data_IF_335620387344
#
_entry.id   IF_335620387344
#
_cell.length_a   1.000
_cell.length_b   1.000
_cell.length_c   1.000
_cell.angle_alpha   90.00
_cell.angle_beta   90.00
_cell.angle_gamma   90.00
#
_symmetry.space_group_name_H-M   'P 1'
#
loop_
_entity.id
_entity.type
_entity.pdbx_description
1 polymer ?
#
# COMPACT_ATOMS: atom_id res chain seq x y z
N UNK A 1 -46.86 -45.70 1.10
CA UNK A 1 -45.84 -45.01 1.66
C UNK A 1 -46.02 -43.80 2.55
N UNK A 2 -45.02 -43.43 3.22
CA UNK A 2 -45.62 -42.90 4.77
C UNK A 2 -45.58 -41.66 4.51
N UNK A 3 -46.57 -41.08 5.02
CA UNK A 3 -46.30 -39.11 4.99
C UNK A 3 -45.37 -38.97 5.90
N UNK A 4 -44.91 -39.41 6.74
CA UNK A 4 -43.76 -39.52 7.82
C UNK A 4 -42.42 -39.39 7.57
N UNK A 5 -42.33 -39.96 6.36
CA UNK A 5 -40.75 -40.07 5.50
C UNK A 5 -40.85 -38.82 4.93
N UNK A 6 -42.11 -38.46 4.15
CA UNK A 6 -41.81 -37.06 3.52
C UNK A 6 -41.73 -35.86 4.24
N UNK A 7 -42.18 -35.47 5.42
CA UNK A 7 -42.22 -34.67 6.55
C UNK A 7 -40.60 -34.96 7.12
N UNK A 8 -40.25 -35.88 6.99
CA UNK A 8 -38.31 -36.17 8.09
C UNK A 8 -37.58 -34.90 6.44
N UNK A 9 -37.66 -35.55 5.08
CA UNK A 9 -37.19 -35.25 3.83
C UNK A 9 -37.29 -33.60 3.74
N UNK A 10 -38.51 -32.80 3.89
CA UNK A 10 -38.59 -31.79 4.32
C UNK A 10 -37.95 -31.01 4.92
N UNK A 11 -38.44 -31.81 6.54
CA UNK A 11 -37.33 -31.04 7.51
C UNK A 11 -35.63 -31.12 7.15
N UNK A 12 -34.73 -31.68 6.80
CA UNK A 12 -33.91 -32.00 6.44
C UNK A 12 -33.12 -31.36 5.25
N UNK A 13 -34.00 -30.86 3.99
CA UNK A 13 -33.75 -29.62 3.00
C UNK A 13 -34.22 -28.71 3.50
N UNK A 14 -34.70 -28.27 4.45
CA UNK A 14 -35.11 -26.67 5.04
C UNK A 14 -34.14 -26.22 6.05
N UNK A 15 -33.53 -27.86 6.86
CA UNK A 15 -32.43 -27.43 7.61
C UNK A 15 -30.71 -27.45 7.19
N UNK A 16 -30.54 -27.86 6.07
CA UNK A 16 -29.84 -27.52 5.06
C UNK A 16 -29.38 -26.21 4.35
N UNK A 17 -30.54 -25.43 3.94
CA UNK A 17 -31.01 -24.42 3.40
C UNK A 17 -30.92 -23.32 4.61
N UNK A 18 -31.47 -23.59 5.89
CA UNK A 18 -30.77 -22.77 6.92
C UNK A 18 -29.63 -22.78 7.48
N UNK A 19 -29.07 -23.98 7.15
CA UNK A 19 -27.51 -24.14 7.60
C UNK A 19 -26.23 -23.45 6.57
N UNK A 20 -27.07 -23.32 5.19
CA UNK A 20 -26.25 -22.86 4.17
C UNK A 20 -26.35 -21.62 3.88
N UNK A 21 -27.32 -20.78 4.46
CA UNK A 21 -28.17 -19.33 4.34
C UNK A 21 -27.14 -18.67 5.59
N UNK A 22 -26.95 -18.95 6.82
CA UNK A 22 -25.95 -18.82 7.72
C UNK A 22 -24.63 -18.81 7.45
N UNK A 23 -24.36 -19.67 6.67
CA UNK A 23 -22.77 -19.57 6.16
C UNK A 23 -22.47 -18.48 5.39
N UNK A 24 -23.69 -18.19 4.64
CA UNK A 24 -23.45 -16.83 3.34
C UNK A 24 -23.53 -15.31 3.72
N UNK A 25 -24.36 -15.47 5.53
CA UNK A 25 -24.21 -14.06 5.85
C UNK A 25 -22.97 -13.76 7.22
N UNK A 26 -21.99 -14.75 7.37
CA UNK A 26 -21.16 -14.52 7.56
C UNK A 26 -19.94 -13.94 6.98
N UNK A 27 -20.43 -13.26 5.80
CA UNK A 27 -19.39 -12.48 5.61
C UNK A 27 -19.28 -10.78 6.47
N UNK A 28 -18.64 -11.62 7.63
CA UNK A 28 -17.87 -10.23 8.18
C UNK A 28 -16.71 -9.67 7.16
N UNK A 29 -16.44 -8.19 7.48
CA UNK A 29 -15.75 -7.55 7.17
C UNK A 29 -14.48 -7.79 7.17
N UNK A 30 -14.23 -9.09 6.32
CA UNK A 30 -12.10 -9.53 6.67
C UNK A 30 -11.86 -8.42 6.25
N UNK A 31 -10.92 -7.75 7.50
CA UNK A 31 -9.93 -7.13 6.97
C UNK A 31 -8.59 -7.57 6.57
N UNK A 32 -8.64 -6.65 5.71
CA UNK A 32 -7.26 -7.41 4.38
C UNK A 32 -6.14 -7.75 5.04
N UNK A 33 -5.09 -8.50 5.62
CA UNK A 33 -3.97 -8.72 6.31
C UNK A 33 -3.07 -8.10 5.66
N UNK A 34 -1.81 -7.89 5.86
CA UNK A 34 -0.33 -7.51 5.26
C UNK A 34 -0.19 -8.63 4.08
N UNK A 35 -0.16 -9.52 4.27
CA UNK A 35 -0.17 -10.46 2.97
C UNK A 35 -0.97 -10.23 1.91
N UNK A 36 -1.67 -9.76 2.81
CA UNK A 36 -3.36 -9.58 1.31
C UNK A 36 -2.85 -8.77 0.66
N UNK A 37 -2.37 -7.07 1.42
CA UNK A 37 -2.31 -6.06 0.80
C UNK A 37 -0.95 -5.89 0.01
N UNK A 38 -0.20 -6.64 0.50
CA UNK A 38 1.46 -6.33 0.14
C UNK A 38 1.47 -7.46 -1.50
N UNK A 39 0.49 -9.07 -1.14
CA UNK A 39 0.58 -9.62 -2.59
C UNK A 39 -0.29 -8.62 -3.84
N UNK A 40 -1.56 -8.35 -3.19
CA UNK A 40 -1.88 -7.66 -4.26
C UNK A 40 -1.20 -6.40 -5.35
N UNK A 41 -0.50 -6.43 -4.11
CA UNK A 41 0.63 -4.69 -4.54
C UNK A 41 1.60 -6.08 -5.75
N UNK A 42 2.05 -6.63 -5.30
CA UNK A 42 3.24 -7.02 -5.88
C UNK A 42 2.78 -8.05 -7.02
N UNK A 43 1.79 -8.05 -7.04
CA UNK A 43 1.40 -9.05 -8.32
C UNK A 43 1.32 -7.87 -9.60
N UNK A 44 1.82 -6.90 -9.13
CA UNK A 44 1.84 -5.42 -10.51
C UNK A 44 3.47 -4.84 -10.19
N UNK A 45 4.04 -5.28 -9.31
CA UNK A 45 5.70 -5.07 -9.41
C UNK A 45 6.26 -6.40 -9.40
N UNK A 46 6.67 -7.52 -10.45
CA UNK A 46 7.56 -8.25 -10.46
C UNK A 46 8.22 -8.29 -11.07
N UNK A 47 8.98 -7.39 -11.88
CA UNK A 47 10.05 -6.85 -12.76
C UNK A 47 11.31 -6.02 -11.36
N UNK A 48 12.34 -7.00 -11.61
CA UNK A 48 13.17 -6.50 -10.79
C UNK A 48 13.86 -5.03 -11.12
N UNK A 49 13.67 -4.44 -12.20
CA UNK A 49 13.78 -2.97 -12.24
C UNK A 49 12.61 -2.07 -12.06
N UNK A 50 11.39 -2.41 -12.10
CA UNK A 50 10.30 -2.12 -11.76
C UNK A 50 10.45 -1.79 -10.26
N UNK A 51 10.97 -2.81 -9.26
CA UNK A 51 10.98 -2.43 -7.95
C UNK A 51 12.57 -1.05 -7.44
N UNK A 52 13.27 -1.80 -8.11
CA UNK A 52 14.49 -0.87 -8.28
C UNK A 52 13.97 1.07 -8.43
N UNK A 53 12.98 1.35 -9.53
CA UNK A 53 12.48 2.74 -9.73
C UNK A 53 11.58 3.16 -8.40
N UNK A 54 11.14 1.88 -8.05
CA UNK A 54 10.15 2.05 -6.69
C UNK A 54 11.09 2.71 -5.25
N UNK A 55 11.64 1.97 -5.35
CA UNK A 55 13.25 2.43 -4.47
C UNK A 55 12.99 4.05 -4.56
N UNK A 56 13.30 4.79 -5.43
CA UNK A 56 13.82 6.29 -5.50
C UNK A 56 12.26 6.84 -5.68
N UNK A 57 11.38 6.43 -7.01
CA UNK A 57 10.17 7.56 -6.64
C UNK A 57 9.36 7.24 -6.21
N UNK A 58 9.26 5.71 -5.09
CA UNK A 58 7.76 6.26 -4.23
C UNK A 58 8.43 7.37 -2.92
N UNK A 59 9.63 7.48 -2.60
CA UNK A 59 9.96 8.20 -1.59
C UNK A 59 9.85 9.41 -2.04
N UNK A 60 10.37 10.02 -2.96
CA UNK A 60 10.08 11.06 -4.01
C UNK A 60 8.61 11.76 -3.83
N UNK A 61 7.68 10.90 -4.04
CA UNK A 61 6.42 11.08 -4.11
C UNK A 61 5.76 11.18 -3.22
N UNK A 62 6.36 10.85 -1.89
CA UNK A 62 5.52 10.73 -0.43
C UNK A 62 6.55 12.14 0.18
N UNK A 63 7.54 12.39 -0.11
CA UNK A 63 8.47 13.59 0.07
C UNK A 63 7.67 14.69 -0.34
N UNK A 64 7.34 14.81 -1.68
CA UNK A 64 6.70 15.62 -2.69
C UNK A 64 4.92 16.23 -1.74
N UNK A 65 4.36 15.09 -1.61
CA UNK A 65 2.93 15.28 -0.81
C UNK A 65 3.06 15.41 0.53
N UNK A 66 4.20 15.44 1.13
CA UNK A 66 4.47 15.73 2.18
C UNK A 66 4.54 17.68 2.04
N UNK A 67 5.14 17.80 1.40
CA UNK A 67 6.12 19.03 0.89
C UNK A 67 4.79 20.10 0.82
N UNK A 68 3.66 19.65 -0.36
CA UNK A 68 2.30 20.42 -1.15
C UNK A 68 1.59 20.22 0.33
N UNK A 69 1.36 19.54 1.33
CA UNK A 69 0.50 19.12 2.04
C UNK A 69 0.84 19.91 3.20
N UNK A 70 2.25 20.39 3.32
CA UNK A 70 2.61 21.49 4.58
C UNK A 70 1.89 22.72 4.70
N UNK A 71 1.46 23.07 3.57
CA UNK A 71 0.31 24.40 3.46
C UNK A 71 -1.28 24.24 3.33
N UNK A 72 -1.88 24.83 4.37
CA UNK A 72 -2.01 25.59 4.89
C UNK A 72 -1.37 24.89 5.77
N UNK A 73 -0.57 25.41 7.24
CA UNK A 73 0.33 24.94 8.34
C UNK A 73 0.29 26.34 9.22
N UNK A 74 0.09 25.37 10.88
CA UNK A 74 0.19 26.71 12.31
C UNK A 74 1.05 25.66 13.09
N UNK A 75 1.34 26.45 13.61
CA UNK A 75 2.69 25.83 14.98
C UNK A 75 1.50 25.66 16.03
N UNK A 76 1.31 24.73 16.67
CA UNK A 76 0.73 24.97 18.08
C UNK A 76 1.18 23.63 19.03
N UNK A 77 1.51 24.58 20.38
CA UNK A 77 2.07 23.55 21.30
C UNK A 77 3.48 22.87 20.69
N UNK A 78 4.01 23.66 19.72
CA UNK A 78 5.74 23.51 19.45
C UNK A 78 5.52 22.45 18.07
N UNK A 79 3.83 21.93 17.95
CA UNK A 79 3.71 21.02 16.36
C UNK A 79 3.37 21.63 15.60
N UNK A 80 3.77 21.53 14.35
CA UNK A 80 3.80 21.79 13.26
C UNK A 80 2.11 21.04 12.83
N UNK A 81 1.02 22.03 12.82
CA UNK A 81 -0.32 21.26 12.03
C UNK A 81 -0.05 21.34 10.97
N UNK A 82 -0.34 20.31 10.04
CA UNK A 82 -1.14 20.65 8.75
C UNK A 82 -1.84 19.27 7.91
N UNK A 83 -2.65 19.49 6.88
CA UNK A 83 -3.03 18.25 6.00
C UNK A 83 -1.83 17.26 5.94
N UNK A 84 -0.68 17.58 5.76
CA UNK A 84 0.76 16.34 5.40
C UNK A 84 0.57 15.73 7.32
N UNK A 85 0.54 16.68 8.00
CA UNK A 85 0.59 15.61 9.56
C UNK A 85 -0.17 14.72 10.22
N UNK A 86 -1.73 15.26 9.66
CA UNK A 86 -2.91 14.52 9.74
C UNK A 86 -2.62 13.45 8.86
N UNK A 87 -2.74 13.33 7.37
CA UNK A 87 -2.54 11.95 6.49
C UNK A 87 -1.13 11.23 7.06
N UNK A 88 -0.27 12.12 7.11
CA UNK A 88 1.08 10.60 8.03
C UNK A 88 0.31 10.00 9.48
N UNK A 89 0.26 11.17 10.37
CA UNK A 89 -0.56 10.78 11.23
C UNK A 89 -1.99 8.81 11.29
N UNK A 90 -2.73 9.60 10.33
CA UNK A 90 -3.81 8.32 9.50
C UNK A 90 -2.92 7.42 8.92
N UNK A 91 -2.13 7.35 8.37
CA UNK A 91 -1.34 6.59 7.72
C UNK A 91 -0.18 5.48 8.47
N UNK A 92 0.53 5.77 9.47
CA UNK A 92 1.20 5.74 9.92
C UNK A 92 0.31 4.66 11.64
N UNK A 93 -1.23 5.26 11.82
CA UNK A 93 -1.86 4.39 12.70
C UNK A 93 -2.43 2.76 11.55
N UNK A 94 -2.34 3.35 10.14
CA UNK A 94 -2.92 1.85 9.24
C UNK A 94 -2.05 0.83 9.57
N UNK A 95 -0.73 1.45 9.22
CA UNK A 95 0.77 0.57 8.91
C UNK A 95 0.91 -0.01 10.49
N UNK A 96 0.86 0.86 11.89
CA UNK A 96 0.69 0.59 12.98
C UNK A 96 0.12 -0.93 13.05
N UNK A 97 -1.23 -0.70 12.62
CA UNK A 97 -2.17 -1.91 12.93
C UNK A 97 -2.05 -3.12 11.91
N UNK A 98 -1.28 -3.26 10.65
CA UNK A 98 -1.07 -3.89 9.86
C UNK A 98 0.04 -4.98 10.14
N UNK A 99 1.56 -3.82 10.82
CA UNK A 99 2.65 -4.50 11.00
C UNK A 99 3.33 -3.74 12.02
N UNK A 100 3.00 -4.07 13.24
CA UNK A 100 4.28 -3.31 14.39
C UNK A 100 5.21 -2.71 13.95
N UNK A 101 6.46 -3.64 13.61
CA UNK A 101 7.99 -3.55 13.33
C UNK A 101 8.29 -2.70 12.34
N UNK A 102 7.56 -2.61 10.95
CA UNK A 102 6.95 -1.97 9.32
C UNK A 102 6.60 -0.93 9.63
N UNK A 103 5.24 -0.76 10.59
CA UNK A 103 4.56 0.52 10.97
C UNK A 103 5.43 1.36 11.55
N UNK A 104 6.46 1.24 12.65
CA UNK A 104 7.51 1.66 13.54
C UNK A 104 8.44 2.44 12.38
N UNK A 105 9.16 1.55 11.61
CA UNK A 105 9.72 2.35 10.56
C UNK A 105 9.09 3.04 9.41
N UNK A 106 7.90 2.89 9.16
CA UNK A 106 7.38 4.34 9.22
C UNK A 106 6.89 4.89 9.06
N UNK A 107 6.38 4.87 10.54
CA UNK A 107 6.14 6.14 11.71
C UNK A 107 7.68 7.16 11.47
N UNK A 108 8.56 6.96 12.01
CA UNK A 108 10.16 7.69 11.15
C UNK A 108 10.06 8.06 10.00
N UNK A 109 10.04 7.22 9.53
CA UNK A 109 10.18 7.84 7.96
C UNK A 109 9.00 9.04 7.20
N UNK A 110 7.83 8.55 7.55
CA UNK A 110 6.83 9.81 7.64
C UNK A 110 7.17 11.17 8.54
N UNK A 111 8.01 10.72 9.81
CA UNK A 111 7.95 11.97 10.70
C UNK A 111 8.67 12.67 9.82
N UNK A 112 10.08 12.21 9.46
CA UNK A 112 11.53 13.17 8.78
C UNK A 112 10.58 13.74 7.52
N UNK A 113 9.82 13.08 6.93
CA UNK A 113 9.13 13.50 5.82
C UNK A 113 8.14 14.94 6.17
N UNK A 114 7.41 14.99 7.27
CA UNK A 114 7.16 15.73 7.80
C UNK A 114 7.67 17.33 8.32
N UNK A 115 8.71 16.78 9.07
CA UNK A 115 9.62 17.41 9.37
C UNK A 115 10.26 18.46 7.81
N UNK A 116 10.84 17.44 6.93
CA UNK A 116 11.00 18.32 5.90
C UNK A 116 10.12 19.18 5.25
N UNK A 117 8.66 18.85 4.91
CA UNK A 117 7.73 19.84 4.47
C UNK A 117 7.40 21.10 5.69
N UNK A 118 7.62 20.79 6.55
CA UNK A 118 7.39 22.08 7.19
C UNK A 118 8.59 22.87 7.04
N UNK A 119 9.57 22.67 7.23
CA UNK A 119 10.98 23.34 7.03
C UNK A 119 10.84 23.86 5.62
N UNK A 120 10.15 23.50 4.43
CA UNK A 120 10.01 23.89 3.09
C UNK A 120 8.99 24.60 3.21
N UNK A 121 7.15 24.37 4.11
CA UNK A 121 6.51 25.49 3.86
C UNK A 121 6.81 26.88 4.61
N UNK A 122 7.48 27.34 5.39
CA UNK A 122 8.45 27.85 5.88
C UNK A 122 9.19 28.96 4.76
N UNK A 123 9.39 28.34 3.74
CA UNK A 123 10.23 29.56 2.45
C UNK A 123 9.22 30.28 1.51
N UNK A 124 10.15 31.09 0.75
CA UNK A 124 9.00 31.33 -0.26
C UNK A 124 8.27 30.54 -1.20
N UNK A 125 7.34 31.14 -1.27
CA UNK A 125 5.76 30.31 -2.03
C UNK A 125 6.43 29.64 -2.98
N UNK A 126 7.56 30.34 -4.47
CA UNK A 126 7.68 29.76 -5.16
C UNK A 126 9.77 28.64 -4.89
N UNK A 127 9.84 28.54 -4.42
CA UNK A 127 10.88 27.83 -3.48
C UNK A 127 10.01 26.32 -3.03
N UNK A 128 8.67 26.51 -2.27
CA UNK A 128 7.90 25.63 -1.81
C UNK A 128 7.01 24.93 -2.74
N UNK A 129 6.84 25.45 -3.57
CA UNK A 129 5.89 25.38 -4.60
C UNK A 129 7.05 24.46 -6.08
N UNK A 130 7.65 25.13 -6.13
CA UNK A 130 8.75 24.26 -7.07
C UNK A 130 9.89 23.26 -6.50
N UNK A 131 9.46 23.30 -5.17
CA UNK A 131 10.29 21.80 -4.63
C UNK A 131 8.95 20.51 -4.47
N UNK A 132 8.19 21.31 -4.52
CA UNK A 132 7.19 19.98 -4.19
C UNK A 132 6.68 19.09 -5.50
N UNK A 133 6.39 20.35 -6.67
CA UNK A 133 6.02 20.12 -7.66
C UNK A 133 7.15 19.20 -8.69
N UNK A 134 8.16 19.89 -8.11
CA UNK A 134 9.61 18.97 -9.04
C UNK A 134 9.02 18.03 -8.58
N UNK A 135 9.17 17.12 -7.24
CA UNK A 135 9.91 15.91 -6.52
C UNK A 135 8.38 15.06 -7.21
N UNK A 136 7.67 15.80 -7.27
CA UNK A 136 6.28 14.88 -7.10
C UNK A 136 6.54 14.30 -8.57
N UNK A 137 6.60 15.02 -9.56
CA UNK A 137 6.97 14.89 -10.98
C UNK A 137 7.92 14.06 -11.25
N UNK A 138 9.29 14.24 -10.89
CA UNK A 138 10.19 13.60 -11.15
C UNK A 138 10.04 12.19 -10.73
N UNK A 139 9.71 12.03 -9.30
CA UNK A 139 8.89 10.64 -8.54
C UNK A 139 8.05 9.75 -9.43
N UNK A 140 6.74 10.72 -10.28
CA UNK A 140 5.99 9.81 -11.42
C UNK A 140 6.77 9.66 -12.26
N UNK A 141 7.40 10.66 -13.19
CA UNK A 141 8.43 9.88 -14.29
C UNK A 141 9.16 8.63 -14.27
N UNK A 142 9.88 8.74 -12.76
CA UNK A 142 10.20 7.48 -12.49
C UNK A 142 9.57 6.27 -12.22
N UNK A 143 8.22 6.45 -11.36
CA UNK A 143 7.14 4.92 -11.06
C UNK A 143 6.92 4.84 -12.54
N UNK A 144 6.79 5.48 -13.85
CA UNK A 144 6.15 5.18 -15.21
C UNK A 144 6.96 4.69 -16.07
N UNK A 145 8.52 4.97 -15.48
CA UNK A 145 9.49 4.39 -16.12
C UNK A 145 9.55 2.66 -15.75
N UNK A 146 9.01 2.51 -14.66
CA UNK A 146 8.93 0.98 -13.76
C UNK A 146 8.29 0.20 -14.43
N UNK A 147 6.98 1.07 -14.26
CA UNK A 147 5.65 0.23 -14.72
C UNK A 147 5.69 0.46 -16.53
N UNK A 148 6.74 0.27 -17.77
CA UNK A 148 6.96 0.14 -18.59
C UNK A 148 8.07 -1.17 -19.15
N UNK A 149 9.27 -1.05 -17.91
CA UNK A 149 9.36 -2.54 -17.77
C UNK A 149 8.31 -3.52 -17.31
N UNK A 150 7.76 -3.20 -16.45
CA UNK A 150 6.50 -4.21 -15.75
C UNK A 150 5.58 -4.64 -16.91
N UNK A 151 5.29 -3.88 -18.12
CA UNK A 151 4.33 -4.13 -18.94
C UNK A 151 2.76 -4.00 -18.19
N UNK A 152 2.80 -2.99 -17.03
CA UNK A 152 1.46 -3.29 -16.54
C UNK A 152 1.10 -1.54 -16.13
N UNK A 153 -0.32 -1.32 -15.89
CA UNK A 153 -0.40 -0.52 -15.13
C UNK A 153 -0.55 -0.11 -13.70
N UNK A 154 -0.15 0.78 -13.25
CA UNK A 154 -0.12 0.72 -11.47
C UNK A 154 -0.80 0.34 -11.31
N UNK A 155 -0.74 0.02 -9.94
CA UNK A 155 -1.81 -0.53 -8.75
C UNK A 155 -3.14 0.29 -8.82
N UNK A 156 -2.65 1.42 -8.27
CA UNK A 156 -3.49 2.66 -7.81
C UNK A 156 -4.75 2.84 -8.96
N UNK A 157 -4.35 2.62 -9.99
CA UNK A 157 -5.38 2.67 -11.24
C UNK A 157 -6.72 1.93 -10.70
N UNK A 158 -6.35 0.35 -10.55
CA UNK A 158 -7.37 -0.29 -9.91
C UNK A 158 -7.91 -0.23 -8.77
N UNK A 159 -6.89 0.00 -7.43
CA UNK A 159 -6.98 0.10 -6.20
C UNK A 159 -6.21 1.32 -5.28
N UNK A 160 -6.81 2.59 -5.29
CA UNK A 160 -6.57 3.87 -4.82
C UNK A 160 -5.55 3.58 -3.36
N UNK A 161 -5.93 2.22 -2.82
CA UNK A 161 -5.07 1.36 -1.43
C UNK A 161 -3.39 1.37 -1.97
N UNK A 162 -3.62 1.37 -3.64
CA UNK A 162 -2.35 1.30 -3.86
C UNK A 162 -1.34 2.13 -3.61
N UNK A 163 -1.78 3.66 -3.15
CA UNK A 163 -0.88 4.68 -2.85
C UNK A 163 -0.23 4.51 -1.49
N UNK A 164 -1.26 3.94 -0.49
CA UNK A 164 -0.62 3.93 0.82
C UNK A 164 -0.13 2.44 1.00
N UNK A 165 -0.39 1.18 0.24
CA UNK A 165 0.61 0.42 0.55
C UNK A 165 1.88 -0.38 -0.57
N UNK A 166 2.08 1.35 -1.31
CA UNK A 166 2.96 1.04 -2.23
C UNK A 166 4.24 1.57 -1.09
N UNK A 167 4.39 2.55 -0.09
CA UNK A 167 5.37 3.00 0.87
C UNK A 167 5.68 1.67 1.44
N UNK A 168 5.08 1.27 2.00
CA UNK A 168 4.95 0.11 2.98
C UNK A 168 5.45 -1.17 1.90
N UNK A 169 5.43 -1.21 0.78
CA UNK A 169 5.94 -2.30 0.00
C UNK A 169 7.30 -1.98 -0.06
N UNK A 170 7.89 -0.81 -0.57
CA UNK A 170 9.42 -0.40 -0.86
C UNK A 170 9.97 -0.79 0.42
N UNK A 171 9.42 -0.63 2.02
CA UNK A 171 10.16 -1.11 3.13
C UNK A 171 10.31 -2.17 3.48
N UNK A 172 9.03 -2.92 2.86
CA UNK A 172 9.25 -4.60 2.70
C UNK A 172 10.18 -5.28 1.88
N UNK A 173 10.20 -4.54 0.59
CA UNK A 173 11.03 -5.06 0.06
C UNK A 173 12.82 -4.54 0.52
N UNK A 174 13.11 -3.58 0.95
CA UNK A 174 14.44 -3.43 1.51
C UNK A 174 14.92 -4.59 2.61
N UNK A 175 13.67 -4.85 3.29
CA UNK A 175 13.94 -5.28 4.55
C UNK A 175 13.96 -7.06 4.06
N UNK A 176 13.38 -7.65 2.78
CA UNK A 176 13.98 -8.69 1.70
C UNK A 176 15.15 -8.62 1.76
N UNK A 177 15.60 -7.69 1.02
CA UNK A 177 16.93 -7.48 0.63
C UNK A 177 18.04 -7.67 1.60
N UNK A 178 17.61 -7.30 2.40
CA UNK A 178 18.35 -7.70 4.11
C UNK A 178 18.69 -8.91 4.69
N UNK A 179 17.81 -9.57 4.03
CA UNK A 179 17.72 -11.05 4.51
C UNK A 179 16.43 -10.89 5.54
N UNK A 180 15.59 -9.87 6.32
CA UNK A 180 14.98 -9.60 7.36
C UNK A 180 13.72 -10.31 6.50
N UNK A 181 12.87 -10.66 7.67
CA UNK A 181 11.13 -10.92 7.30
C UNK A 181 11.38 -12.17 6.14
N UNK A 182 11.99 -12.96 5.97
CA UNK A 182 11.61 -14.08 5.06
C UNK A 182 10.75 -14.99 5.21
N UNK A 183 10.01 -14.92 6.24
CA UNK A 183 8.58 -15.55 6.01
C UNK A 183 7.78 -15.06 5.59
N UNK A 184 7.32 -13.93 5.65
CA UNK A 184 6.76 -12.86 4.96
C UNK A 184 6.91 -12.90 3.67
N UNK A 185 8.28 -12.29 2.92
CA UNK A 185 8.84 -12.72 1.74
C UNK A 185 7.88 -13.88 0.96
N UNK A 186 8.20 -14.82 1.48
CA UNK A 186 7.86 -16.13 0.72
C UNK A 186 6.01 -16.30 0.59
N UNK A 187 5.62 -15.88 1.64
CA UNK A 187 3.79 -16.02 1.76
C UNK A 187 3.28 -15.13 0.77
N UNK A 188 4.52 -13.73 0.00
CA UNK A 188 4.16 -13.29 -1.06
C UNK A 188 4.51 -13.72 -2.28
N UNK A 189 5.75 -14.03 -2.65
CA UNK A 189 6.15 -15.09 -3.59
C UNK A 189 5.22 -16.31 -4.05
N UNK A 190 4.61 -17.08 -2.77
CA UNK A 190 3.68 -18.02 -3.04
C UNK A 190 2.16 -17.10 -3.98
N UNK A 191 2.01 -16.05 -3.52
CA UNK A 191 0.64 -16.12 -4.08
C UNK A 191 0.85 -15.06 -5.17
N UNK A 192 2.18 -13.91 -5.15
CA UNK A 192 2.23 -13.41 -6.53
C UNK A 192 3.22 -13.36 -7.35
N UNK A 193 4.16 -14.76 -7.02
CA UNK A 193 5.18 -15.43 -7.95
C UNK A 193 6.50 -14.46 -7.04
N UNK A 194 8.07 -15.47 -8.02
CA UNK A 194 9.08 -14.71 -7.62
C UNK A 194 9.35 -13.37 -8.16
N UNK A 195 10.26 -12.57 -7.90
CA UNK A 195 10.62 -11.10 -8.54
C UNK A 195 11.81 -11.64 -9.37
N UNK A 196 11.58 -11.26 -10.63
CA UNK A 196 12.16 -11.85 -11.75
C UNK A 196 12.36 -10.67 -12.63
N UNK A 197 13.24 -10.86 -14.22
CA UNK A 197 13.08 -9.92 -15.20
C UNK A 197 11.82 -10.69 -16.29
N UNK A 198 11.23 -9.12 -16.54
CA UNK A 198 10.12 -9.74 -17.81
C UNK A 198 10.85 -9.72 -18.76
N UNK A 199 11.18 -11.12 -19.49
CA UNK A 199 11.76 -11.28 -21.40
C UNK A 199 10.94 -10.90 -22.31
N UNK A 200 9.08 -10.87 -21.76
CA UNK A 200 8.29 -10.53 -22.86
C UNK A 200 8.56 -9.56 -23.28
N UNK A 201 8.81 -8.67 -23.20
CA UNK A 201 9.32 -7.33 -23.91
C UNK A 201 10.54 -6.67 -24.76
N UNK A 202 11.54 -8.01 -24.12
CA UNK A 202 12.62 -8.46 -25.32
C UNK A 202 12.84 -8.82 -26.37
N UNK A 203 11.60 -9.36 -26.63
CA UNK A 203 11.04 -9.96 -28.32
C UNK A 203 10.65 -9.28 -29.47
N UNK A 204 10.62 -7.82 -28.68
CA UNK A 204 10.00 -7.09 -30.21
C UNK A 204 10.38 -5.69 -30.01
#
# INVERSE_FOLDING_TARGET
MCHFCSLLFQAHVLYNDLSSSRSSSQAGIIMKTLVDHLSQYAAYHRDSRNIVTHFVGIPLIVLAVAVLLSRPGWTMAGLWISPAALLALGSTIFYLRLDRPLGVVMAVLLALCIWAGANLAQQPTMVWLSAGVGLFVVGWIIQFVGHYYEGRKPAFIDDVTGLIIGPLFVVAELAFLTGLRKPLQHAIEERSGPVGRNTRKAAL
#
